data_IF_577720999643
#
_entry.id   IF_577720999643
#
_cell.length_a   1.000
_cell.length_b   1.000
_cell.length_c   1.000
_cell.angle_alpha   90.00
_cell.angle_beta   90.00
_cell.angle_gamma   90.00
#
_symmetry.space_group_name_H-M   'P 1'
#
loop_
_entity.id
_entity.type
_entity.pdbx_description
1 polymer ?
#
# COMPACT_ATOMS: atom_id res chain seq x y z
N UNK A 1 -16.38 11.12 -6.81
CA UNK A 1 -16.30 12.41 -6.69
C UNK A 1 -17.19 13.86 -7.22
N UNK A 2 -18.37 13.62 -7.62
CA UNK A 2 -18.91 14.15 -8.22
C UNK A 2 -19.59 15.39 -7.09
N UNK A 3 -19.83 14.24 -5.92
CA UNK A 3 -20.43 15.06 -4.91
C UNK A 3 -19.89 15.96 -4.18
N UNK A 4 -18.16 15.84 -4.45
CA UNK A 4 -17.52 17.12 -3.37
C UNK A 4 -16.80 17.57 -4.71
N UNK A 5 -16.83 17.63 -6.31
CA UNK A 5 -16.37 17.96 -7.25
C UNK A 5 -14.84 18.25 -7.06
N UNK A 6 -14.40 17.10 -6.53
CA UNK A 6 -13.13 16.35 -6.76
C UNK A 6 -12.72 16.10 -8.32
N UNK A 7 -11.75 16.47 -9.19
CA UNK A 7 -12.07 16.13 -10.73
C UNK A 7 -10.30 15.72 -10.90
N UNK A 8 -9.43 15.99 -9.50
CA UNK A 8 -7.83 15.93 -9.81
C UNK A 8 -7.39 14.04 -9.89
N UNK A 9 -7.14 13.80 -11.16
CA UNK A 9 -7.03 12.66 -11.53
C UNK A 9 -6.12 11.40 -10.48
N UNK A 10 -4.92 12.36 -9.73
CA UNK A 10 -4.09 11.71 -8.56
C UNK A 10 -4.54 11.38 -7.43
N UNK A 11 -5.28 12.27 -7.48
CA UNK A 11 -6.03 12.12 -5.87
C UNK A 11 -7.00 10.94 -5.81
N UNK A 12 -7.99 10.95 -7.39
CA UNK A 12 -9.03 10.22 -7.54
C UNK A 12 -8.66 8.27 -7.44
N UNK A 13 -7.20 8.62 -8.12
CA UNK A 13 -6.25 7.10 -8.09
C UNK A 13 -5.81 6.49 -6.78
N UNK A 14 -5.47 7.90 -6.25
CA UNK A 14 -5.04 6.90 -4.55
C UNK A 14 -6.13 6.77 -4.07
N UNK A 15 -7.43 7.24 -4.02
CA UNK A 15 -8.31 7.13 -3.25
C UNK A 15 -9.08 5.59 -3.87
N UNK A 16 -8.76 5.85 -4.87
CA UNK A 16 -9.30 4.36 -5.98
C UNK A 16 -8.34 2.91 -5.50
N UNK A 17 -6.98 3.03 -5.42
CA UNK A 17 -6.44 1.77 -5.08
C UNK A 17 -5.47 1.81 -3.19
N UNK A 18 -6.12 2.57 -2.92
CA UNK A 18 -5.74 2.70 -1.12
C UNK A 18 -6.18 1.34 -0.60
N UNK A 19 -6.95 0.72 -0.59
CA UNK A 19 -7.25 -0.36 -0.32
C UNK A 19 -6.77 -2.24 -0.19
N UNK A 20 -6.31 -2.00 -1.60
CA UNK A 20 -5.27 -3.33 -2.13
C UNK A 20 -4.28 -2.90 -2.95
N UNK A 21 -3.80 -1.43 -3.06
CA UNK A 21 -2.75 -0.90 -4.07
C UNK A 21 -2.81 -1.61 -5.56
N UNK A 22 -2.27 -0.82 -6.56
CA UNK A 22 -2.37 -1.73 -7.57
C UNK A 22 -0.86 -1.99 -7.88
N UNK A 23 -0.48 -2.33 -9.66
CA UNK A 23 1.03 -2.00 -10.40
C UNK A 23 0.89 -0.49 -10.48
N UNK A 24 2.34 -0.28 -10.48
CA UNK A 24 2.80 0.98 -10.83
C UNK A 24 2.21 2.47 -10.17
N UNK A 25 2.21 2.02 -8.94
CA UNK A 25 1.75 3.11 -7.21
C UNK A 25 2.93 4.17 -7.67
N UNK A 26 2.22 5.23 -8.05
CA UNK A 26 2.85 6.36 -8.30
C UNK A 26 2.88 6.85 -6.51
N UNK A 27 3.72 8.04 -6.33
CA UNK A 27 4.13 8.41 -4.70
C UNK A 27 2.93 8.71 -3.94
N UNK A 28 2.23 9.58 -4.22
CA UNK A 28 0.69 10.10 -4.01
C UNK A 28 -0.20 8.69 -3.54
N UNK A 29 -0.11 7.88 -4.03
CA UNK A 29 -0.60 6.22 -4.16
C UNK A 29 -0.16 5.61 -2.97
N UNK A 30 1.22 5.48 -3.04
CA UNK A 30 1.88 4.45 -1.67
C UNK A 30 1.75 5.44 -0.82
N UNK A 31 1.84 7.09 -0.51
CA UNK A 31 1.52 8.11 0.67
C UNK A 31 0.48 7.46 1.15
N UNK A 32 -0.94 7.29 0.39
CA UNK A 32 -1.70 7.18 1.10
C UNK A 32 -2.37 5.86 1.80
N UNK A 33 -1.77 4.70 0.78
CA UNK A 33 -1.62 3.30 0.51
C UNK A 33 -1.16 3.74 2.71
N UNK A 34 -0.01 3.80 2.61
CA UNK A 34 0.69 3.50 3.59
C UNK A 34 0.45 4.18 5.10
N UNK A 35 -0.76 5.77 4.76
CA UNK A 35 -1.00 6.58 5.85
C UNK A 35 -2.00 5.60 6.77
N UNK A 36 -3.05 4.95 5.35
CA UNK A 36 -4.12 4.18 6.05
C UNK A 36 -3.80 3.10 7.21
N UNK A 37 -2.20 2.95 6.99
CA UNK A 37 -1.93 1.42 7.70
C UNK A 37 -1.28 1.63 8.75
N UNK A 38 -0.70 2.53 8.68
CA UNK A 38 0.47 3.11 9.77
C UNK A 38 -0.39 4.14 10.50
N UNK A 39 -1.54 4.46 10.31
CA UNK A 39 -2.40 5.78 11.74
C UNK A 39 -2.29 5.43 13.32
N UNK A 40 -1.77 6.03 13.65
CA UNK A 40 -2.05 6.22 15.21
C UNK A 40 -2.83 5.26 15.91
N UNK A 41 -3.55 5.57 15.29
CA UNK A 41 -4.88 4.02 16.28
C UNK A 41 -4.97 2.89 15.81
N UNK A 42 -3.76 2.56 14.76
CA UNK A 42 -3.90 1.16 14.49
C UNK A 42 -2.95 0.28 15.78
N UNK A 43 -2.95 -1.04 15.43
CA UNK A 43 -2.12 -1.88 16.76
C UNK A 43 -2.46 -3.30 15.83
N UNK A 44 -1.17 -3.74 15.28
CA UNK A 44 -0.39 -4.60 14.94
C UNK A 44 1.17 -4.91 15.01
N UNK A 45 1.48 -6.55 14.30
CA UNK A 45 2.48 -6.62 14.89
C UNK A 45 3.74 -6.51 14.50
N UNK A 46 3.46 -5.79 13.05
CA UNK A 46 4.77 -5.36 12.18
C UNK A 46 4.70 -3.85 12.47
N UNK A 47 3.68 -3.10 12.92
CA UNK A 47 3.32 -1.26 12.74
C UNK A 47 4.89 -0.62 12.92
N UNK A 48 5.34 -0.90 14.11
CA UNK A 48 6.47 0.16 14.08
C UNK A 48 7.16 -0.30 13.27
N UNK A 49 7.81 -1.08 12.41
CA UNK A 49 8.58 -1.65 11.31
C UNK A 49 8.19 -1.10 10.29
N UNK A 50 7.13 -1.01 10.06
CA UNK A 50 6.28 0.17 8.61
C UNK A 50 7.15 1.45 8.94
N UNK A 51 5.95 2.12 10.40
CA UNK A 51 6.44 2.92 10.32
C UNK A 51 7.79 3.57 10.04
N UNK A 52 8.92 2.79 10.62
CA UNK A 52 10.24 3.30 10.55
C UNK A 52 10.54 3.12 9.26
N UNK A 53 10.19 2.25 7.85
CA UNK A 53 9.92 2.42 7.06
C UNK A 53 9.39 3.37 6.34
N UNK A 54 8.33 3.91 6.71
CA UNK A 54 7.73 5.11 6.12
C UNK A 54 8.03 6.16 5.95
N UNK A 55 9.19 6.55 6.97
CA UNK A 55 9.77 7.60 7.44
C UNK A 55 11.41 7.81 6.05
N UNK A 56 11.50 6.12 5.88
CA UNK A 56 13.11 6.49 5.20
C UNK A 56 12.96 6.17 3.79
N UNK A 57 12.63 4.85 3.48
CA UNK A 57 12.03 3.83 2.18
C UNK A 57 10.13 3.92 2.37
N UNK A 58 9.65 4.52 1.82
CA UNK A 58 8.23 4.50 1.54
C UNK A 58 7.86 3.32 0.14
N UNK A 59 8.77 2.97 -0.51
CA UNK A 59 8.65 1.24 -1.28
C UNK A 59 9.08 0.18 -0.92
N UNK A 60 9.32 0.22 0.32
CA UNK A 60 9.81 -0.63 1.63
C UNK A 60 8.70 -1.35 2.54
N UNK A 61 8.19 0.40 2.73
CA UNK A 61 7.03 0.13 4.06
C UNK A 61 5.78 -0.17 2.75
N UNK A 62 5.73 0.26 1.75
CA UNK A 62 4.64 -0.38 1.05
C UNK A 62 4.38 -1.80 0.93
N UNK A 63 5.53 -2.21 0.76
CA UNK A 63 5.68 -3.44 0.25
C UNK A 63 5.73 -4.54 1.48
N UNK A 64 6.17 -4.36 2.76
CA UNK A 64 5.61 -4.86 3.88
C UNK A 64 4.42 -4.48 4.19
N UNK A 65 3.46 -3.58 4.11
CA UNK A 65 2.40 -3.65 4.18
C UNK A 65 1.65 -4.29 3.21
N UNK A 66 1.76 -4.43 1.89
CA UNK A 66 1.10 -5.74 1.04
C UNK A 66 1.12 -7.20 1.36
N UNK A 67 2.55 -7.33 2.20
CA UNK A 67 2.54 -8.70 3.04
C UNK A 67 1.82 -9.10 4.06
N UNK A 68 2.05 -7.64 4.88
CA UNK A 68 1.09 -8.26 6.07
C UNK A 68 -0.30 -8.36 5.64
N UNK A 69 -0.68 -7.76 4.47
CA UNK A 69 -2.41 -8.15 3.89
C UNK A 69 -2.30 -9.40 3.22
N UNK A 70 -1.51 -9.87 2.36
CA UNK A 70 -1.40 -10.96 2.23
C UNK A 70 -1.36 -12.25 2.73
N UNK A 71 -0.23 -12.23 4.10
CA UNK A 71 0.02 -13.39 4.43
C UNK A 71 -1.71 -13.23 5.73
N UNK A 72 -2.45 -12.34 6.13
CA UNK A 72 -3.67 -12.02 6.74
C UNK A 72 -4.67 -12.61 5.71
N UNK A 73 -4.62 -12.36 4.75
CA UNK A 73 -5.87 -13.15 4.08
C UNK A 73 -5.23 -14.91 3.94
N UNK A 74 -4.42 -14.99 3.71
CA UNK A 74 -3.79 -16.24 3.30
C UNK A 74 -4.39 -16.88 4.89
N UNK A 75 -4.15 -16.37 6.19
CA UNK A 75 -4.42 -16.92 7.45
C UNK A 75 -5.77 -17.67 7.49
N UNK A 76 -6.53 -16.02 6.64
CA UNK A 76 -7.83 -16.22 7.26
C UNK A 76 -8.78 -17.13 6.31
N UNK A 77 -8.03 -18.25 5.04
CA UNK A 77 -8.66 -18.59 4.25
C UNK A 77 -9.48 -17.55 3.12
N UNK A 78 -9.18 -16.49 2.93
CA UNK A 78 -9.97 -15.07 2.07
C UNK A 78 -9.23 -15.00 0.69
N UNK A 79 -9.53 -15.30 -0.70
CA UNK A 79 -9.00 -15.09 -1.66
C UNK A 79 -7.90 -13.30 -1.44
N UNK A 80 -6.90 -13.52 -2.04
CA UNK A 80 -6.08 -11.87 -2.45
C UNK A 80 -6.61 -11.65 -3.73
N UNK A 81 -6.75 -9.93 -3.77
CA UNK A 81 -7.16 -9.65 -5.12
C UNK A 81 -6.17 -9.38 -6.25
N UNK A 82 -6.25 -9.40 -7.32
CA UNK A 82 -5.31 -9.36 -7.73
C UNK A 82 -4.45 -8.42 -7.86
N UNK A 83 -4.84 -7.12 -7.94
CA UNK A 83 -4.06 -5.79 -7.99
C UNK A 83 -3.27 -5.86 -6.13
N UNK A 84 -3.75 -6.06 -5.18
CA UNK A 84 -2.75 -6.64 -4.18
C UNK A 84 -1.15 -7.43 -4.53
N UNK A 85 -1.71 -8.52 -5.39
CA UNK A 85 -0.52 -9.82 -6.00
C UNK A 85 0.38 -8.79 -7.11
N UNK A 86 -0.30 -8.55 -7.76
CA UNK A 86 0.45 -7.37 -8.77
C UNK A 86 0.92 -6.38 -8.21
N UNK A 87 0.80 -5.17 -7.19
CA UNK A 87 1.41 -4.30 -6.32
C UNK A 87 2.57 -4.85 -6.07
N UNK A 88 2.69 -6.19 -5.31
CA UNK A 88 3.34 -6.41 -4.08
C UNK A 88 4.73 -6.76 -5.60
N UNK A 89 4.11 -7.62 -6.58
CA UNK A 89 5.45 -7.77 -7.33
C UNK A 89 5.88 -6.73 -8.09
N UNK A 90 5.09 -5.81 -8.21
CA UNK A 90 5.94 -4.38 -8.79
C UNK A 90 6.53 -3.49 -8.13
N UNK A 91 6.78 -3.68 -6.51
CA UNK A 91 7.18 -3.17 -5.46
C UNK A 91 9.01 -4.25 -5.43
N UNK A 92 8.64 -5.63 -5.69
CA UNK A 92 9.64 -6.30 -5.50
C UNK A 92 10.82 -5.88 -7.01
N UNK A 93 10.03 -5.90 -7.67
CA UNK A 93 10.74 -5.62 -8.95
C UNK A 93 12.03 -3.99 -8.89
N UNK A 94 10.74 -2.95 -8.17
CA UNK A 94 11.07 -1.66 -7.98
C UNK A 94 12.63 -1.58 -7.04
N UNK A 95 12.21 -2.58 -5.96
CA UNK A 95 13.21 -1.96 -4.65
C UNK A 95 14.62 -3.36 -5.39
N UNK A 96 14.43 -3.78 -6.02
CA UNK A 96 15.50 -5.00 -6.55
C UNK A 96 16.32 -3.69 -7.86
N UNK A 97 15.90 -2.85 -8.59
CA UNK A 97 16.55 -2.23 -9.83
C UNK A 97 16.69 -1.35 -9.28
N UNK A 98 16.88 -1.07 -7.65
CA UNK A 98 17.50 0.48 -7.17
C UNK A 98 19.18 -0.14 -6.98
N UNK A 99 19.28 -1.62 -6.41
CA UNK A 99 20.51 -2.13 -6.01
C UNK A 99 21.45 -2.07 -6.82
#
# INVERSE_FOLDING_TARGET
AEKFNINDPLILQAIHCHTTGCADMNRLDQILFVADKVEPARTYANLDTIRLFAEDDLDQATRICLQEINQYLQKSSKPVHPYARQALTDMDTRIAARK
#
